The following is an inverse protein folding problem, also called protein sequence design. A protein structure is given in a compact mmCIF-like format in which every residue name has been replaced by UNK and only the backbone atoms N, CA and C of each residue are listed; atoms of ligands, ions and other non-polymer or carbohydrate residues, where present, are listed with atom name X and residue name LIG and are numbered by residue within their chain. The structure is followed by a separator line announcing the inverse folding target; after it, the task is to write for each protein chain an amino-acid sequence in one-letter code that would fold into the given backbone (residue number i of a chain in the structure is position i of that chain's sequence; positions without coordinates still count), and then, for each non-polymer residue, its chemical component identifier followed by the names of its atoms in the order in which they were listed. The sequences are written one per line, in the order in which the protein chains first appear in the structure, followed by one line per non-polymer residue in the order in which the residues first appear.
data_IF_008564964947
#
_entry.id   IF_008564964947
#
_cell.length_a   1.000
_cell.length_b   1.000
_cell.length_c   1.000
_cell.angle_alpha   90.00
_cell.angle_beta   90.00
_cell.angle_gamma   90.00
#
_symmetry.space_group_name_H-M   'P 1'
#
loop_
_entity.id
_entity.type
_entity.pdbx_description
1 polymer ?
#
# COMPACT_ATOMS: atom_id res chain seq x y z
N UNK A 1 -24.99 18.83 -15.74
CA UNK A 1 -24.76 20.31 -15.12
C UNK A 1 -25.31 19.91 -13.50
N UNK A 2 -25.19 19.85 -12.60
CA UNK A 2 -25.66 19.81 -10.91
C UNK A 2 -25.16 21.10 -10.18
N UNK A 3 -25.71 22.02 -10.38
CA UNK A 3 -25.49 22.97 -9.19
C UNK A 3 -25.45 22.61 -7.41
N UNK A 4 -24.61 22.41 -6.91
CA UNK A 4 -24.37 22.45 -5.73
C UNK A 4 -24.36 23.92 -4.82
N UNK A 5 -25.11 24.58 -5.29
CA UNK A 5 -25.71 25.76 -4.55
C UNK A 5 -26.38 25.89 -3.36
N UNK A 6 -25.79 25.32 -2.03
CA UNK A 6 -26.31 25.53 -0.71
C UNK A 6 -25.86 26.04 -0.07
N UNK A 7 -26.46 27.42 -0.43
CA UNK A 7 -26.17 28.47 1.01
C UNK A 7 -26.06 28.31 2.51
N UNK A 8 -24.91 28.54 2.41
CA UNK A 8 -24.12 28.24 3.85
C UNK A 8 -24.68 29.62 4.83
N UNK A 9 -25.37 28.69 5.76
CA UNK A 9 -25.91 30.22 6.93
C UNK A 9 -24.74 30.27 7.43
N UNK A 10 -24.39 31.71 7.27
CA UNK A 10 -23.33 32.54 8.34
C UNK A 10 -23.04 31.72 9.93
N UNK A 11 -22.39 30.53 10.13
CA UNK A 11 -22.21 30.10 11.30
C UNK A 11 -21.90 28.72 11.49
N UNK A 12 -22.32 28.22 9.97
CA UNK A 12 -22.14 26.47 9.79
C UNK A 12 -20.55 26.00 8.83
N UNK A 13 -20.25 24.62 9.68
CA UNK A 13 -18.92 24.33 9.34
C UNK A 13 -19.43 23.56 7.78
N UNK A 14 -18.12 23.82 6.80
CA UNK A 14 -18.25 23.13 5.57
C UNK A 14 -17.42 22.45 5.43
N UNK A 15 -17.09 20.99 4.99
CA UNK A 15 -16.37 20.23 4.60
C UNK A 15 -16.36 20.04 3.04
N UNK A 16 -15.96 20.83 2.30
CA UNK A 16 -15.29 20.82 0.74
C UNK A 16 -14.61 19.57 0.33
N UNK A 17 -14.42 19.09 -0.79
CA UNK A 17 -13.65 17.51 -1.27
C UNK A 17 -12.23 18.51 -1.05
N UNK A 18 -12.22 19.87 -1.04
CA UNK A 18 -10.48 20.37 -0.68
C UNK A 18 -10.32 21.03 0.76
N UNK A 19 -11.29 20.43 1.68
CA UNK A 19 -10.43 21.69 2.60
C UNK A 19 -12.15 21.39 4.24
N UNK A 20 -11.15 22.49 4.63
CA UNK A 20 -12.46 22.70 5.51
C UNK A 20 -12.18 24.48 6.04
N UNK A 21 -13.16 24.49 6.09
CA UNK A 21 -14.03 25.94 6.48
C UNK A 21 -14.71 26.14 7.42
N UNK A 22 -14.19 27.05 8.50
CA UNK A 22 -14.24 27.45 9.69
C UNK A 22 -14.77 28.70 9.97
N UNK A 23 -15.62 29.11 10.79
CA UNK A 23 -15.90 30.57 11.02
C UNK A 23 -15.47 31.18 12.29
N UNK A 24 -15.36 32.58 11.66
CA UNK A 24 -14.49 33.22 12.04
C UNK A 24 -14.26 33.51 13.74
N UNK A 25 -15.33 33.13 14.47
CA UNK A 25 -15.64 33.17 15.71
C UNK A 25 -16.30 31.77 16.25
N UNK A 26 -15.38 30.86 15.79
CA UNK A 26 -15.23 29.51 16.31
C UNK A 26 -14.73 29.38 17.77
N UNK A 27 -15.40 29.08 19.01
CA UNK A 27 -14.80 28.65 20.48
C UNK A 27 -13.56 27.60 20.15
N UNK A 28 -12.20 28.33 20.83
CA UNK A 28 -11.53 26.99 21.05
C UNK A 28 -11.47 25.78 21.32
N UNK A 29 -12.44 25.62 22.15
CA UNK A 29 -12.60 23.90 22.82
C UNK A 29 -13.15 22.98 21.77
N UNK A 30 -14.15 23.72 20.58
CA UNK A 30 -14.79 23.35 19.65
C UNK A 30 -13.30 23.33 18.79
N UNK A 31 -12.90 23.99 18.60
CA UNK A 31 -11.74 24.18 17.23
C UNK A 31 -10.71 23.07 17.66
N UNK A 32 -10.58 22.83 19.28
CA UNK A 32 -9.78 21.64 19.54
C UNK A 32 -10.94 20.11 19.37
N UNK A 33 -11.61 20.17 19.57
CA UNK A 33 -12.45 18.58 19.36
C UNK A 33 -12.22 18.32 18.04
N UNK A 34 -12.37 19.29 17.50
CA UNK A 34 -12.74 18.91 15.43
C UNK A 34 -11.51 18.64 15.51
N UNK A 35 -10.16 19.07 16.21
CA UNK A 35 -8.72 19.16 15.61
C UNK A 35 -8.52 17.16 16.22
N UNK A 36 -9.33 16.69 16.95
CA UNK A 36 -8.86 15.29 17.89
C UNK A 36 -9.88 14.60 17.18
N UNK A 37 -11.36 14.95 16.48
CA UNK A 37 -12.10 14.22 15.01
C UNK A 37 -11.20 13.86 14.08
N UNK A 38 -10.24 15.08 13.53
CA UNK A 38 -10.04 14.71 11.98
C UNK A 38 -8.98 13.86 12.11
N UNK A 39 -8.41 14.04 13.22
CA UNK A 39 -6.99 12.87 13.77
C UNK A 39 -7.21 11.65 13.81
N UNK A 40 -8.22 11.39 14.77
CA UNK A 40 -9.34 10.06 14.81
C UNK A 40 -9.76 9.34 13.20
N UNK A 41 -10.39 10.31 12.56
CA UNK A 41 -11.08 10.00 11.04
C UNK A 41 -9.68 9.77 10.50
N UNK A 42 -8.21 10.37 10.26
CA UNK A 42 -7.38 10.12 9.82
C UNK A 42 -6.89 9.17 9.56
N UNK A 43 -6.75 9.31 11.25
CA UNK A 43 -5.80 7.83 11.57
C UNK A 43 -6.20 6.47 11.39
N UNK A 44 -7.74 6.43 11.40
CA UNK A 44 -8.46 5.36 11.07
C UNK A 44 -9.17 4.82 9.72
N UNK A 45 -8.99 6.33 8.77
CA UNK A 45 -9.40 5.94 7.64
C UNK A 45 -8.74 4.57 6.79
N UNK A 46 -7.47 4.42 6.66
CA UNK A 46 -7.07 3.57 6.04
C UNK A 46 -7.50 2.16 6.65
N UNK A 47 -7.81 1.48 8.02
CA UNK A 47 -7.98 0.75 8.41
C UNK A 47 -9.80 0.27 8.03
N UNK A 48 -10.62 1.22 7.97
CA UNK A 48 -11.95 1.50 8.13
C UNK A 48 -12.06 1.21 6.15
N UNK A 49 -11.45 1.58 5.15
CA UNK A 49 -11.74 1.47 3.74
C UNK A 49 -11.11 0.12 3.90
N UNK A 50 -9.99 -0.70 4.46
CA UNK A 50 -9.46 -2.19 4.36
C UNK A 50 -10.53 -3.02 4.91
N UNK A 51 -11.03 -2.41 5.81
CA UNK A 51 -12.30 -3.69 6.47
C UNK A 51 -13.51 -3.57 5.72
N UNK A 52 -14.32 -2.30 5.34
CA UNK A 52 -14.93 -2.22 4.05
C UNK A 52 -15.00 -2.73 3.16
N UNK A 53 -13.72 -2.84 2.69
CA UNK A 53 -13.14 -4.00 1.21
C UNK A 53 -13.43 -5.24 1.52
N UNK A 54 -12.40 -5.60 2.74
CA UNK A 54 -13.02 -7.20 2.99
C UNK A 54 -14.55 -7.56 3.25
N UNK A 55 -15.14 -7.04 3.98
CA UNK A 55 -16.62 -6.86 4.06
C UNK A 55 -17.34 -7.28 2.86
N UNK A 56 -16.54 -6.09 1.53
CA UNK A 56 -17.51 -6.65 0.41
C UNK A 56 -16.99 -7.51 -0.68
N UNK A 57 -15.86 -7.84 -0.32
CA UNK A 57 -15.10 -9.22 -1.03
C UNK A 57 -16.37 -10.19 -0.40
N UNK A 58 -16.73 -10.61 0.99
CA UNK A 58 -17.42 -11.51 1.53
C UNK A 58 -18.65 -11.68 1.29
N UNK A 59 -19.48 -10.33 1.16
CA UNK A 59 -20.63 -10.18 1.34
C UNK A 59 -21.28 -10.19 0.32
N UNK A 60 -20.68 -9.62 -1.10
CA UNK A 60 -21.22 -9.07 -2.20
C UNK A 60 -20.13 -10.25 -3.63
N UNK A 61 -19.92 -11.30 -3.47
CA UNK A 61 -19.83 -12.15 -4.63
C UNK A 61 -18.59 -11.48 -5.79
N UNK A 62 -17.74 -10.50 -5.52
CA UNK A 62 -17.40 -9.40 -6.13
C UNK A 62 -17.81 -8.57 -6.86
N UNK A 63 -18.64 -7.49 -6.28
CA UNK A 63 -19.70 -6.83 -7.00
C UNK A 63 -18.84 -5.50 -6.03
N UNK A 64 -18.03 -5.98 -5.40
CA UNK A 64 -17.35 -4.75 -4.69
C UNK A 64 -16.23 -3.62 -5.93
N UNK A 65 -15.74 -4.27 -6.72
CA UNK A 65 -15.24 -3.89 -8.12
C UNK A 65 -16.20 -2.52 -8.32
N UNK A 66 -17.25 -2.84 -8.58
CA UNK A 66 -18.48 -1.57 -9.06
C UNK A 66 -18.77 -0.64 -7.77
N UNK A 67 -18.55 -1.18 -6.11
CA UNK A 67 -18.71 -0.28 -5.56
C UNK A 67 -17.28 0.71 -5.52
N UNK A 68 -15.90 0.20 -6.05
CA UNK A 68 -15.04 1.16 -6.12
C UNK A 68 -14.92 1.93 -7.48
N UNK A 69 -15.64 1.53 -8.26
CA UNK A 69 -16.23 2.36 -9.23
C UNK A 69 -17.08 4.05 -8.62
N UNK A 70 -17.77 3.55 -8.38
CA UNK A 70 -18.65 4.58 -7.58
C UNK A 70 -18.09 5.38 -6.18
N UNK A 71 -16.75 5.22 -5.78
CA UNK A 71 -16.29 5.67 -4.60
C UNK A 71 -15.40 6.06 -5.13
N UNK A 72 -14.60 7.82 -5.88
CA UNK A 72 -13.61 8.28 -6.17
C UNK A 72 -12.62 8.14 -5.53
N UNK A 73 -12.13 7.01 -5.40
CA UNK A 73 -11.17 6.43 -4.64
C UNK A 73 -10.27 6.14 -5.63
N UNK A 74 -8.99 5.56 -5.53
CA UNK A 74 -7.63 4.90 -6.23
C UNK A 74 -7.93 3.70 -5.79
N UNK A 75 -7.87 2.61 -7.13
CA UNK A 75 -8.07 1.03 -6.19
C UNK A 75 -7.05 0.66 -6.04
N UNK A 76 -5.58 1.13 -6.63
CA UNK A 76 -4.43 0.64 -5.69
C UNK A 76 -4.29 0.71 -4.81
N UNK A 77 -5.11 1.88 -4.10
CA UNK A 77 -4.75 2.49 -2.59
C UNK A 77 -5.46 1.46 -1.79
N UNK A 78 -7.10 1.25 -2.22
CA UNK A 78 -8.01 0.30 -1.81
C UNK A 78 -7.36 -1.16 -1.68
N UNK A 79 -6.89 -1.26 -2.67
CA UNK A 79 -6.54 -3.15 -2.56
C UNK A 79 -4.76 -3.08 -1.72
N UNK A 80 -4.10 -1.74 -1.43
CA UNK A 80 -3.19 -2.26 -0.41
C UNK A 80 -4.10 -2.17 0.89
N UNK A 81 -4.91 -1.24 1.17
CA UNK A 81 -5.40 -0.67 2.43
C UNK A 81 -6.10 -2.25 2.97
N UNK A 82 -7.23 -3.16 1.99
CA UNK A 82 -7.54 -3.82 1.90
C UNK A 82 -6.65 -5.41 2.37
N UNK A 83 -5.46 -5.10 1.72
CA UNK A 83 -4.37 -6.30 1.94
C UNK A 83 -3.69 -6.17 3.03
N UNK A 84 -3.21 -5.29 3.57
CA UNK A 84 -3.10 -4.67 5.40
C UNK A 84 -3.76 -5.54 6.19
N UNK A 85 -5.40 -4.89 5.69
CA UNK A 85 -6.39 -4.96 7.03
C UNK A 85 -6.61 -6.54 6.71
N UNK A 86 -6.34 -7.57 5.96
CA UNK A 86 -6.66 -9.15 6.30
C UNK A 86 -5.04 -9.50 6.95
N UNK A 87 -4.05 -8.99 6.72
CA UNK A 87 -2.79 -9.59 7.24
C UNK A 87 -3.20 -9.18 9.01
N UNK A 88 -3.57 -8.15 9.02
CA UNK A 88 -4.02 -7.39 10.93
C UNK A 88 -5.38 -7.54 10.94
N UNK A 89 -5.85 -8.89 11.55
CA UNK A 89 -7.30 -8.66 12.04
C UNK A 89 -7.67 -7.83 13.23
N UNK A 90 -8.79 -7.54 13.20
CA UNK A 90 -8.76 -6.24 14.63
C UNK A 90 -8.01 -6.76 15.70
N UNK A 91 -8.24 -7.73 16.31
CA UNK A 91 -7.06 -8.06 17.64
C UNK A 91 -5.56 -8.56 17.50
N UNK A 92 -5.13 -8.08 16.26
CA UNK A 92 -3.48 -8.26 15.43
C UNK A 92 -3.06 -6.76 15.64
N UNK A 93 -4.33 -5.92 15.98
CA UNK A 93 -4.20 -4.38 15.40
C UNK A 93 -3.76 -3.40 16.55
N UNK A 94 -2.65 -3.06 16.60
CA UNK A 94 -2.03 -1.98 17.79
C UNK A 94 -2.43 -0.71 17.89
N UNK A 95 -3.01 -0.02 18.42
CA UNK A 95 -3.83 1.52 18.75
C UNK A 95 -2.56 2.64 18.73
N UNK A 96 -1.33 2.15 19.64
CA UNK A 96 -0.06 2.84 19.63
C UNK A 96 0.42 2.88 18.19
N UNK A 97 0.08 1.99 17.01
CA UNK A 97 1.00 1.91 16.00
C UNK A 97 -0.25 2.63 14.84
N UNK A 98 0.56 3.35 14.35
CA UNK A 98 -0.27 3.50 12.80
C UNK A 98 -0.50 2.54 11.65
N UNK A 99 -1.60 2.61 10.88
CA UNK A 99 -1.80 1.87 9.75
C UNK A 99 -0.25 1.52 9.10
N UNK A 100 0.46 2.94 8.90
CA UNK A 100 1.76 2.38 7.96
C UNK A 100 2.73 1.57 8.65
N UNK A 101 2.56 1.40 10.07
CA UNK A 101 3.54 0.89 10.63
C UNK A 101 3.45 -1.10 10.29
N UNK A 102 1.98 -1.38 10.31
CA UNK A 102 1.58 -2.51 9.99
C UNK A 102 1.88 -2.89 8.81
N UNK A 103 1.50 -1.84 7.65
CA UNK A 103 1.75 -1.69 5.72
C UNK A 103 3.63 -2.14 5.78
N UNK A 104 4.49 -1.81 6.16
CA UNK A 104 6.11 -1.99 6.72
C UNK A 104 6.39 -3.26 6.86
N UNK A 105 5.31 -4.23 7.59
CA UNK A 105 5.51 -5.73 7.75
C UNK A 105 4.98 -6.72 7.36
N UNK A 106 3.67 -5.95 6.86
CA UNK A 106 2.47 -6.74 6.41
C UNK A 106 3.36 -8.02 5.56
N UNK A 107 4.18 -8.28 4.61
CA UNK A 107 4.89 -9.00 3.85
C UNK A 107 5.57 -10.24 4.54
N UNK A 108 5.94 -9.92 5.91
CA UNK A 108 6.38 -10.93 7.07
C UNK A 108 5.64 -11.96 7.28
N UNK A 109 5.80 -13.27 7.91
CA UNK A 109 5.23 -13.95 8.50
C UNK A 109 4.95 -13.44 10.07
N UNK A 110 3.70 -13.88 10.05
CA UNK A 110 2.86 -13.46 11.14
C UNK A 110 3.95 -13.57 12.92
N UNK A 111 5.04 -13.96 12.97
CA UNK A 111 5.92 -14.43 14.36
C UNK A 111 6.51 -12.72 14.05
N UNK A 112 7.12 -12.95 12.78
CA UNK A 112 8.19 -11.56 12.51
C UNK A 112 7.27 -10.39 12.78
N UNK A 113 5.93 -10.08 12.37
CA UNK A 113 5.16 -8.98 12.06
C UNK A 113 4.93 -8.45 13.71
N UNK A 114 5.02 -9.31 14.64
CA UNK A 114 4.70 -9.03 16.07
C UNK A 114 5.82 -8.99 16.59
N UNK A 115 6.94 -9.38 16.22
CA UNK A 115 8.21 -9.20 16.83
C UNK A 115 8.50 -7.81 16.30
N UNK A 116 8.44 -7.50 15.19
CA UNK A 116 8.65 -6.15 15.02
C UNK A 116 7.65 -4.84 14.96
N UNK A 117 6.66 -5.29 15.15
CA UNK A 117 5.14 -4.22 15.67
C UNK A 117 5.85 -3.79 17.44
N UNK A 118 5.76 -5.39 18.21
CA UNK A 118 6.74 -4.94 19.49
C UNK A 118 7.64 -3.75 19.68
N UNK A 119 8.73 -4.28 19.28
CA UNK A 119 10.18 -3.58 19.13
C UNK A 119 9.94 -1.97 18.43
N UNK A 120 9.02 -1.68 17.68
CA UNK A 120 8.84 -0.76 17.00
C UNK A 120 7.55 0.65 18.43
N UNK A 121 6.81 -0.49 18.93
CA UNK A 121 5.91 0.46 19.87
C UNK A 121 6.84 0.04 21.52
N UNK A 122 7.50 -0.69 22.10
CA UNK A 122 8.64 -0.22 22.82
C UNK A 122 9.69 0.59 22.70
N UNK A 123 10.14 0.99 21.82
CA UNK A 123 11.34 1.95 20.49
C UNK A 123 10.68 3.24 20.71
N UNK A 124 9.29 3.72 20.42
CA UNK A 124 8.37 4.77 19.79
C UNK A 124 9.13 5.19 18.69
N UNK A 125 9.42 3.52 17.63
CA UNK A 125 10.06 3.90 16.23
C UNK A 125 9.20 4.32 15.25
N UNK A 126 9.55 5.76 14.74
CA UNK A 126 9.10 5.97 13.13
C UNK A 126 8.92 4.64 12.17
N UNK A 127 7.78 4.79 11.43
CA UNK A 127 7.72 4.07 10.09
C UNK A 127 8.85 3.86 9.67
N UNK A 128 9.22 4.98 9.12
CA UNK A 128 10.68 4.85 8.53
C UNK A 128 11.65 4.16 9.14
N UNK A 129 12.11 4.54 11.01
CA UNK A 129 12.76 3.33 11.18
C UNK A 129 12.75 2.07 11.42
N UNK A 130 11.38 1.80 11.23
CA UNK A 130 11.36 0.22 11.19
C UNK A 130 11.18 -0.31 9.90
N UNK A 131 10.76 0.66 8.85
CA UNK A 131 11.52 0.09 7.61
C UNK A 131 13.02 -0.19 7.75
N UNK A 132 13.62 0.88 7.58
CA UNK A 132 15.29 0.29 7.86
C UNK A 132 15.58 -0.59 8.58
N UNK A 133 14.95 -1.13 9.78
CA UNK A 133 15.17 -1.89 10.95
C UNK A 133 14.66 -3.54 10.22
N UNK A 134 13.54 -3.74 9.56
CA UNK A 134 13.35 -4.73 9.16
C UNK A 134 14.53 -4.86 7.69
N UNK A 135 15.06 -3.71 6.90
CA UNK A 135 15.42 -3.99 5.43
C UNK A 135 17.07 -4.61 5.97
N UNK A 136 17.49 -4.11 7.00
CA UNK A 136 18.62 -4.14 7.64
C UNK A 136 18.98 -5.91 7.88
N UNK A 137 17.47 -6.66 8.60
CA UNK A 137 17.70 -7.66 9.74
C UNK A 137 17.27 -9.37 8.19
N UNK A 138 16.39 -8.62 6.86
CA UNK A 138 16.36 -9.19 6.02
C UNK A 138 17.54 -9.16 5.19
N UNK A 139 18.47 -8.47 4.65
CA UNK A 139 19.50 -8.01 4.27
C UNK A 139 20.84 -9.01 5.55
N UNK A 140 21.01 -8.82 6.22
CA UNK A 140 21.56 -9.85 7.03
C UNK A 140 21.58 -11.53 6.93
N UNK A 141 20.13 -11.93 6.77
CA UNK A 141 19.51 -13.06 6.52
C UNK A 141 20.17 -13.94 5.06
N UNK A 142 19.84 -12.77 4.29
CA UNK A 142 20.26 -13.19 3.04
C UNK A 142 21.46 -13.19 2.80
N UNK A 143 22.57 -12.75 3.54
CA UNK A 143 24.19 -13.13 3.67
C UNK A 143 24.75 -13.65 4.35
N UNK A 144 24.18 -14.07 5.79
CA UNK A 144 24.18 -15.36 5.51
C UNK A 144 24.03 -16.66 5.44
N UNK A 145 22.60 -16.62 4.00
CA UNK A 145 22.14 -17.67 4.11
C UNK A 145 23.33 -18.02 2.67
N UNK A 146 24.06 -17.21 1.88
CA UNK A 146 24.85 -17.07 0.83
C UNK A 146 26.36 -17.77 0.93
N UNK A 147 26.65 -17.62 2.21
CA UNK A 147 27.73 -17.39 3.25
C UNK A 147 27.95 -19.39 3.05
N UNK A 148 26.51 -19.82 3.91
CA UNK A 148 26.24 -21.27 4.32
C UNK A 148 25.90 -21.75 2.79
N UNK A 149 25.94 -21.72 1.51
CA UNK A 149 25.75 -22.43 0.03
C UNK A 149 27.31 -22.87 -0.52
N UNK A 150 27.81 -21.64 -0.54
CA UNK A 150 29.59 -21.84 -1.04
C UNK A 150 31.07 -22.96 -0.26
N UNK A 151 30.23 -23.47 1.04
CA UNK A 151 30.95 -24.07 1.52
C UNK A 151 30.96 -25.55 1.50
N UNK A 152 29.64 -26.26 0.39
CA UNK A 152 29.58 -28.02 0.42
C UNK A 152 30.03 -28.24 -0.87
N UNK A 153 31.93 -28.50 -1.24
CA UNK A 153 32.36 -29.46 -2.10
C UNK A 153 32.73 -30.68 -1.58
N UNK A 154 32.42 -31.83 -2.22
CA UNK A 154 32.24 -33.12 -2.29
C UNK A 154 31.09 -33.75 -2.56
N UNK A 155 30.85 -34.32 -3.77
CA UNK A 155 29.60 -35.14 -4.62
C UNK A 155 30.26 -36.61 -4.43
N UNK A 156 29.23 -37.66 -5.47
CA UNK A 156 28.93 -37.42 -6.06
C UNK A 156 27.44 -38.16 -6.00
N UNK A 157 26.13 -38.44 -6.87
CA UNK A 157 25.13 -39.07 -7.55
C UNK A 157 23.77 -38.58 -7.83
N UNK A 158 23.07 -39.15 -9.03
CA UNK A 158 22.19 -38.31 -9.45
C UNK A 158 20.76 -38.78 -8.69
N UNK A 159 19.60 -37.66 -9.02
CA UNK A 159 18.40 -37.67 -9.25
C UNK A 159 17.97 -36.53 -10.05
N UNK A 160 18.02 -36.28 -11.35
CA UNK A 160 17.35 -35.12 -11.69
C UNK A 160 15.73 -35.04 -11.62
N UNK A 161 15.64 -33.69 -10.81
CA UNK A 161 14.08 -33.76 -10.42
C UNK A 161 14.11 -32.09 -10.68
N UNK A 162 12.79 -31.89 -12.03
CA UNK A 162 12.36 -30.25 -12.06
C UNK A 162 12.54 -29.20 -11.51
N UNK A 163 12.44 -28.33 -12.20
CA UNK A 163 11.67 -27.29 -11.58
C UNK A 163 13.47 -26.14 -10.76
N UNK A 164 14.29 -25.25 -11.06
CA UNK A 164 14.71 -24.29 -11.07
C UNK A 164 13.91 -23.40 -11.74
N UNK A 165 13.31 -22.46 -10.89
CA UNK A 165 12.46 -20.65 -11.04
C UNK A 165 13.74 -20.27 -10.44
N UNK A 166 14.82 -19.14 -11.65
CA UNK A 166 16.15 -18.65 -11.05
C UNK A 166 15.75 -17.42 -10.21
N UNK A 167 16.07 -16.66 -9.41
CA UNK A 167 16.08 -15.56 -8.78
C UNK A 167 16.36 -14.92 -9.63
N UNK A 168 15.07 -13.71 -10.28
CA UNK A 168 15.25 -13.40 -10.95
C UNK A 168 15.80 -11.58 -10.08
N UNK A 169 16.72 -10.96 -9.92
CA UNK A 169 17.20 -9.69 -9.22
C UNK A 169 16.38 -9.04 -10.51
N UNK A 170 15.48 -8.10 -9.93
CA UNK A 170 14.70 -7.46 -10.29
C UNK A 170 14.49 -5.81 -9.77
N UNK A 171 14.78 -4.99 -10.30
CA UNK A 171 15.15 -3.71 -10.17
C UNK A 171 13.47 -3.05 -10.20
N UNK A 172 12.75 -2.99 -9.06
CA UNK A 172 11.64 -2.40 -8.86
C UNK A 172 11.80 -0.45 -9.34
N UNK A 173 11.41 -0.11 -10.55
CA UNK A 173 11.43 1.04 -10.29
C UNK A 173 10.05 1.82 -11.03
N UNK A 174 9.56 2.40 -9.24
CA UNK A 174 8.23 2.98 -9.69
C UNK A 174 8.29 4.69 -10.42
N UNK A 175 7.16 5.01 -11.28
CA UNK A 175 7.26 6.21 -11.94
C UNK A 175 6.17 7.02 -11.45
N UNK A 176 6.19 8.24 -11.42
CA UNK A 176 5.25 9.12 -11.29
C UNK A 176 4.72 9.27 -12.63
N UNK A 177 3.57 8.70 -13.56
CA UNK A 177 2.84 9.12 -14.78
C UNK A 177 1.53 9.92 -14.71
N UNK A 178 1.17 10.63 -15.52
CA UNK A 178 -0.01 11.60 -15.84
C UNK A 178 -1.02 10.07 -16.09
N UNK A 179 -2.33 10.70 -15.46
CA UNK A 179 -3.74 9.54 -16.22
C UNK A 179 -3.52 9.35 -17.94
N UNK A 180 -3.31 10.71 -18.13
CA UNK A 180 -3.49 10.49 -19.77
C UNK A 180 -2.09 9.49 -20.47
N UNK A 181 -1.18 9.38 -20.04
CA UNK A 181 -0.03 8.71 -20.57
C UNK A 181 -0.11 6.75 -20.03
N UNK A 182 -0.67 6.80 -18.83
CA UNK A 182 -1.66 5.59 -18.88
C UNK A 182 -2.34 5.33 -19.65
N UNK A 183 -3.10 5.90 -20.10
CA UNK A 183 -4.59 5.31 -21.56
C UNK A 183 -3.79 5.45 -22.40
N UNK A 184 -3.19 6.07 -23.23
CA UNK A 184 -2.24 5.58 -24.06
C UNK A 184 -1.55 4.68 -24.17
N UNK A 185 -0.44 4.00 -23.24
CA UNK A 185 0.48 3.07 -22.43
C UNK A 185 -0.51 1.76 -22.80
N UNK A 186 -1.75 1.85 -21.90
CA UNK A 186 -3.03 0.22 -22.36
C UNK A 186 -3.16 0.34 -23.60
N UNK A 187 -3.99 1.57 -23.85
CA UNK A 187 -4.38 1.10 -25.25
C UNK A 187 -3.11 0.86 -26.60
N UNK A 188 -1.74 1.22 -26.51
CA UNK A 188 -0.88 0.36 -27.25
C UNK A 188 -0.36 -1.17 -26.98
N UNK A 189 -0.45 -1.15 -25.51
CA UNK A 189 -0.17 -2.78 -25.07
C UNK A 189 -0.87 -3.63 -24.98
N UNK A 190 -2.44 -2.68 -25.69
CA UNK A 190 -3.55 -3.89 -25.81
C UNK A 190 -3.55 -3.88 -27.36
N UNK A 191 -3.24 -3.22 -28.47
CA UNK A 191 -2.76 -3.39 -29.87
C UNK A 191 -1.90 -4.59 -29.74
N UNK A 192 -0.62 -4.44 -28.92
CA UNK A 192 0.25 -5.35 -29.10
C UNK A 192 0.12 -6.64 -28.52
N UNK A 193 -0.85 -6.83 -28.02
CA UNK A 193 -1.31 -8.27 -27.23
C UNK A 193 -0.77 -8.72 -26.00
N UNK A 194 -0.12 -7.14 -25.35
CA UNK A 194 1.06 -7.33 -24.25
C UNK A 194 0.40 -6.49 -23.05
N UNK A 195 0.80 -7.42 -21.82
CA UNK A 195 0.67 -6.26 -20.33
C UNK A 195 1.80 -4.78 -20.67
N UNK A 196 0.91 -4.27 -20.47
CA UNK A 196 1.39 -2.50 -20.40
C UNK A 196 2.59 -2.81 -19.68
N UNK A 197 3.25 -3.96 -18.48
CA UNK A 197 4.71 -4.41 -18.05
C UNK A 197 5.48 -4.72 -19.08
N UNK A 198 5.37 -5.23 -19.99
CA UNK A 198 5.61 -5.97 -20.84
C UNK A 198 6.12 -5.08 -22.19
N UNK A 199 5.09 -5.01 -22.52
CA UNK A 199 4.84 -3.45 -23.29
C UNK A 199 5.73 -2.10 -23.01
N UNK A 200 6.24 -1.57 -21.83
CA UNK A 200 7.09 -0.85 -21.11
C UNK A 200 8.39 -1.03 -21.66
N UNK A 201 8.83 -2.37 -21.08
CA UNK A 201 9.92 -3.17 -20.98
C UNK A 201 10.65 -3.47 -22.47
N UNK A 202 9.65 -3.78 -23.72
CA UNK A 202 9.91 -3.53 -24.69
C UNK A 202 10.59 -2.44 -25.36
N UNK A 203 9.70 -1.53 -25.47
CA UNK A 203 9.73 -0.18 -25.58
C UNK A 203 11.01 0.87 -25.44
N UNK A 204 11.42 0.57 -23.79
CA UNK A 204 12.70 0.75 -23.46
C UNK A 204 14.05 0.00 -23.87
N UNK A 205 13.69 -1.57 -24.14
CA UNK A 205 14.66 -1.79 -25.06
C UNK A 205 15.22 -1.64 -26.33
N UNK A 206 14.07 -1.30 -27.44
CA UNK A 206 13.84 -0.75 -28.37
C UNK A 206 14.44 0.62 -28.42
N UNK A 207 14.03 1.65 -27.64
CA UNK A 207 14.80 2.77 -27.18
C UNK A 207 15.87 2.74 -26.99
N UNK A 208 16.20 2.05 -26.48
CA UNK A 208 18.26 2.09 -25.57
C UNK A 208 18.71 1.49 -26.68
N UNK A 209 18.46 0.61 -27.77
CA UNK A 209 19.17 0.13 -29.48
C UNK A 209 19.21 1.25 -30.01
N UNK A 210 18.31 2.31 -30.27
CA UNK A 210 17.99 3.35 -30.71
C UNK A 210 19.10 4.77 -30.64
N UNK A 211 19.33 4.63 -29.57
CA UNK A 211 20.18 5.87 -29.05
C UNK A 211 21.54 5.39 -29.17
#
# INVERSE_FOLDING_TARGET
MMEFGAAAEAGAISIPRTGLDLPNRLPYEKWVLMGRLLSTVHASSAWCLGDWLLHGETAYNGRYREAIENCSLNYQTLRNYAWVARRFPLSRRRDALSFGHHAEVASLADPEQDYWLRKAEDHGWSRNRLRAEVRASLNERAEAADVTADGADGGPDGAQGDAGRGRGDGIDLQLEITADRVKLWRAAAEQASLSVSDWALRALDEAARTA
#
